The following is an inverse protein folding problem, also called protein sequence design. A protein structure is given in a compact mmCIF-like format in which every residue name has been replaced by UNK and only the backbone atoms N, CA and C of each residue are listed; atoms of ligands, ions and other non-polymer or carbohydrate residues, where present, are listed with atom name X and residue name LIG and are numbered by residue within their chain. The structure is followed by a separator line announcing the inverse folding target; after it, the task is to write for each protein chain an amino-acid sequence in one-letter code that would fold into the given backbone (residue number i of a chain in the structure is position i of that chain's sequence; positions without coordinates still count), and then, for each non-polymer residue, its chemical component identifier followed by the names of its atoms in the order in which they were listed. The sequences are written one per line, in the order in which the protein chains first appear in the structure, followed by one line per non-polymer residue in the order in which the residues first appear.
data_IF_712728273438
#
_entry.id   IF_712728273438
#
_cell.length_a   1.000
_cell.length_b   1.000
_cell.length_c   1.000
_cell.angle_alpha   90.00
_cell.angle_beta   90.00
_cell.angle_gamma   90.00
#
_symmetry.space_group_name_H-M   'P 1'
#
loop_
_entity.id
_entity.type
_entity.pdbx_description
1 polymer ?
#
# COMPACT_ATOMS: atom_id res chain seq x y z
N UNK A 1 29.07 3.31 16.31
CA UNK A 1 28.16 3.77 15.56
C UNK A 1 27.36 4.34 17.13
N UNK A 2 26.81 5.29 17.54
CA UNK A 2 26.39 5.92 18.44
C UNK A 2 24.87 5.15 18.62
N UNK A 3 24.38 4.46 19.54
CA UNK A 3 23.39 4.10 20.01
C UNK A 3 21.79 4.51 18.85
N UNK A 4 22.13 6.00 19.54
CA UNK A 4 21.09 6.40 19.37
C UNK A 4 20.73 6.97 17.70
N UNK A 5 21.76 7.27 17.38
CA UNK A 5 21.64 7.60 15.66
C UNK A 5 21.05 6.11 14.65
N UNK A 6 21.52 4.62 15.35
CA UNK A 6 21.04 3.21 15.19
C UNK A 6 19.78 3.51 15.41
N UNK A 7 18.91 3.88 16.82
CA UNK A 7 17.75 3.45 16.88
C UNK A 7 16.97 3.88 15.98
N UNK A 8 17.16 5.21 15.84
CA UNK A 8 16.37 6.59 14.83
C UNK A 8 16.73 5.92 13.55
N UNK A 9 17.49 4.99 13.33
CA UNK A 9 17.37 4.69 11.46
C UNK A 9 16.79 3.06 11.79
N UNK A 10 16.85 2.50 12.58
CA UNK A 10 15.25 1.44 12.75
C UNK A 10 14.11 1.99 13.56
N UNK A 11 13.59 3.03 13.65
CA UNK A 11 12.13 3.31 13.48
C UNK A 11 12.02 3.87 12.48
N UNK A 12 12.69 4.62 11.75
CA UNK A 12 12.45 5.21 10.56
C UNK A 12 12.42 3.79 9.46
N UNK A 13 12.69 2.78 9.54
CA UNK A 13 12.95 1.30 8.63
C UNK A 13 11.48 0.52 8.98
N UNK A 14 11.06 0.69 10.45
CA UNK A 14 10.25 0.26 10.65
C UNK A 14 8.81 0.74 10.35
N UNK A 15 8.57 2.21 10.53
CA UNK A 15 7.82 2.80 10.18
C UNK A 15 7.37 2.83 8.30
N UNK A 16 8.36 2.93 7.73
CA UNK A 16 8.78 2.40 6.34
C UNK A 16 7.59 1.37 5.89
N UNK A 17 8.42 0.35 6.61
CA UNK A 17 7.99 -0.95 6.31
C UNK A 17 6.24 -1.07 6.68
N UNK A 18 5.62 -0.19 7.82
CA UNK A 18 4.04 0.04 7.91
C UNK A 18 3.63 0.75 6.89
N UNK A 19 4.24 1.17 6.12
CA UNK A 19 3.76 2.24 4.77
C UNK A 19 3.07 3.55 5.60
N UNK A 20 4.17 4.13 6.37
CA UNK A 20 4.27 5.39 6.61
C UNK A 20 5.16 5.99 5.24
N UNK A 21 4.88 7.57 5.14
CA UNK A 21 5.56 8.66 4.11
C UNK A 21 6.73 8.83 4.88
N UNK A 22 7.67 9.62 4.25
CA UNK A 22 8.91 9.95 4.83
C UNK A 22 8.16 11.17 6.35
N UNK A 23 7.28 11.93 5.38
CA UNK A 23 6.50 13.54 6.12
C UNK A 23 6.35 12.92 7.68
N UNK A 24 5.44 11.61 7.31
CA UNK A 24 4.91 10.77 8.28
C UNK A 24 5.35 10.36 9.73
N UNK A 25 6.96 10.07 9.11
CA UNK A 25 7.94 9.34 9.53
C UNK A 25 8.68 11.08 10.31
N UNK A 26 8.71 11.84 9.83
CA UNK A 26 9.72 12.73 10.43
C UNK A 26 8.87 13.16 11.54
N UNK A 27 7.39 13.76 11.23
CA UNK A 27 6.40 13.92 12.15
C UNK A 27 6.17 13.11 13.55
N UNK A 28 6.44 12.26 13.43
CA UNK A 28 6.36 11.11 14.44
C UNK A 28 7.48 10.87 15.12
N UNK A 29 8.68 11.51 14.20
CA UNK A 29 9.93 10.99 15.25
C UNK A 29 10.36 12.53 16.33
N UNK A 30 9.38 13.57 15.87
CA UNK A 30 9.18 14.94 16.55
C UNK A 30 8.44 14.81 17.99
N UNK A 31 7.22 14.47 17.53
CA UNK A 31 6.55 13.89 18.86
C UNK A 31 6.74 13.20 19.86
N UNK A 32 7.99 12.43 19.15
CA UNK A 32 8.64 11.24 20.11
C UNK A 32 10.09 12.27 21.33
N UNK A 33 10.57 13.49 19.95
CA UNK A 33 11.56 13.97 20.80
C UNK A 33 11.09 14.77 21.91
N UNK A 34 10.03 15.62 21.66
CA UNK A 34 9.25 16.55 22.09
C UNK A 34 7.97 16.11 23.66
N UNK A 35 8.36 14.63 23.53
CA UNK A 35 7.31 13.94 24.25
C UNK A 35 6.00 14.38 23.74
N UNK A 36 5.15 14.49 22.82
CA UNK A 36 3.79 14.37 22.43
C UNK A 36 2.82 13.65 22.78
N UNK A 37 1.84 14.35 22.49
CA UNK A 37 0.67 12.90 22.72
C UNK A 37 0.07 12.21 22.37
N UNK A 38 -0.33 10.40 23.25
CA UNK A 38 -0.59 9.03 22.34
C UNK A 38 -2.16 9.26 21.36
N UNK A 39 -2.96 10.78 21.94
CA UNK A 39 -4.15 10.86 20.65
C UNK A 39 -3.41 11.01 19.62
N UNK A 40 -2.12 12.11 19.43
CA UNK A 40 -2.28 12.51 18.12
C UNK A 40 -1.10 11.52 17.17
N UNK A 41 -0.47 10.21 17.93
CA UNK A 41 -0.17 8.98 17.71
C UNK A 41 -1.18 7.97 16.92
N UNK A 42 -2.24 8.29 17.53
CA UNK A 42 -3.44 7.44 17.88
C UNK A 42 -3.95 7.32 16.72
N UNK A 43 -4.57 9.24 16.03
CA UNK A 43 -5.12 9.35 15.24
C UNK A 43 -4.07 9.12 13.70
N UNK A 44 -3.06 9.91 13.76
CA UNK A 44 -2.50 8.92 12.50
C UNK A 44 -2.39 7.93 12.39
N UNK A 45 -1.99 6.81 13.27
CA UNK A 45 -2.54 5.80 12.90
C UNK A 45 -3.56 4.85 12.80
N UNK A 46 -5.00 5.67 12.87
CA UNK A 46 -6.08 5.03 12.74
C UNK A 46 -6.36 5.86 10.90
N UNK A 47 -5.55 7.21 10.67
CA UNK A 47 -5.90 7.43 8.89
C UNK A 47 -4.71 6.67 8.20
N UNK A 48 -3.88 5.96 8.70
CA UNK A 48 -2.55 4.83 7.92
C UNK A 48 -4.08 3.75 7.72
N UNK A 49 -4.45 3.07 8.93
CA UNK A 49 -5.22 1.79 8.99
C UNK A 49 -6.41 2.16 7.61
N UNK A 50 -7.14 3.59 7.63
CA UNK A 50 -8.20 3.89 6.66
C UNK A 50 -7.56 3.62 5.30
N UNK A 51 -6.14 4.79 4.98
CA UNK A 51 -5.50 3.97 4.04
C UNK A 51 -5.51 3.13 3.11
N UNK A 52 -4.54 2.38 3.96
CA UNK A 52 -4.60 0.73 3.66
C UNK A 52 -5.85 -0.18 3.37
N UNK A 53 -6.83 -0.09 4.07
CA UNK A 53 -8.32 -1.05 3.71
C UNK A 53 -8.22 -0.02 2.48
N UNK A 54 -9.19 1.18 2.38
CA UNK A 54 -9.08 1.61 1.09
C UNK A 54 -8.55 1.07 -0.16
N UNK A 55 -7.01 0.90 0.17
CA UNK A 55 -6.16 0.23 -1.01
C UNK A 55 -6.46 -1.23 -1.22
N UNK A 56 -6.58 -2.09 -0.27
CA UNK A 56 -7.02 -3.09 0.04
C UNK A 56 -8.09 -3.34 -0.64
N UNK A 57 -9.13 -2.41 -0.23
CA UNK A 57 -10.93 -2.56 -1.83
C UNK A 57 -10.73 -2.54 -2.70
N UNK A 58 -9.84 -1.30 -3.46
CA UNK A 58 -9.20 -1.09 -4.54
C UNK A 58 -8.63 -2.04 -5.36
N UNK A 59 -7.31 -2.69 -4.41
CA UNK A 59 -6.45 -4.18 -4.93
C UNK A 59 -7.56 -5.53 -5.14
N UNK A 60 -8.07 -5.39 -4.40
CA UNK A 60 -9.33 -6.83 -4.17
C UNK A 60 -10.28 -6.27 -5.65
N UNK A 61 -10.84 -5.16 -5.96
CA UNK A 61 -11.94 -5.12 -7.17
C UNK A 61 -10.88 -5.43 -8.07
N UNK A 62 -9.63 -5.24 -8.72
CA UNK A 62 -8.80 -5.19 -9.55
C UNK A 62 -8.05 -6.56 -9.67
N UNK A 63 -8.17 -7.37 -8.64
CA UNK A 63 -7.87 -8.45 -8.31
C UNK A 63 -9.11 -9.48 -8.92
N UNK A 64 -10.17 -9.44 -8.42
CA UNK A 64 -11.35 -10.05 -8.82
C UNK A 64 -11.66 -10.17 -10.33
N UNK A 65 -11.27 -8.79 -11.13
CA UNK A 65 -11.32 -8.54 -12.52
C UNK A 65 -10.59 -9.44 -13.50
N UNK A 66 -9.15 -9.70 -13.08
CA UNK A 66 -8.01 -10.25 -13.27
C UNK A 66 -8.32 -12.07 -13.01
N UNK A 67 -8.83 -11.90 -11.80
CA UNK A 67 -9.14 -13.54 -11.57
C UNK A 67 -10.41 -14.11 -12.31
N UNK A 68 -11.03 -13.31 -12.85
CA UNK A 68 -12.33 -13.82 -13.97
C UNK A 68 -12.10 -14.50 -15.30
N UNK A 69 -11.05 -12.80 -16.02
CA UNK A 69 -10.41 -12.70 -17.07
C UNK A 69 -8.77 -13.97 -17.66
N UNK A 70 -8.55 -14.53 -16.38
CA UNK A 70 -7.71 -15.74 -16.28
C UNK A 70 -8.64 -16.64 -16.43
N UNK A 71 -9.79 -17.06 -15.47
CA UNK A 71 -10.35 -18.20 -15.65
C UNK A 71 -11.07 -18.44 -16.96
N UNK A 72 -11.25 -17.22 -17.53
CA UNK A 72 -12.00 -17.49 -18.80
C UNK A 72 -10.87 -17.44 -20.06
N UNK A 73 -9.70 -17.70 -19.86
CA UNK A 73 -8.39 -17.63 -20.83
C UNK A 73 -8.12 -19.12 -20.71
N UNK A 74 -8.61 -20.20 -22.05
CA UNK A 74 -7.54 -21.19 -22.05
C UNK A 74 -5.96 -21.31 -21.77
N UNK A 75 -5.08 -20.77 -21.51
CA UNK A 75 -3.78 -20.56 -22.04
C UNK A 75 -2.87 -21.36 -22.51
N UNK A 76 -3.46 -21.76 -23.60
CA UNK A 76 -3.03 -22.37 -24.99
C UNK A 76 -3.41 -21.85 -26.29
N UNK A 77 -2.76 -22.16 -27.33
CA UNK A 77 -2.74 -21.58 -28.42
C UNK A 77 -1.95 -20.17 -29.00
N UNK A 78 -2.48 -19.56 -29.84
CA UNK A 78 -2.01 -18.20 -30.14
C UNK A 78 -3.02 -17.05 -29.51
N UNK A 79 -2.59 -15.64 -29.53
CA UNK A 79 -3.49 -14.79 -28.85
C UNK A 79 -4.68 -14.27 -29.03
N UNK A 80 -4.75 -14.81 -30.75
CA UNK A 80 -6.58 -14.52 -31.28
C UNK A 80 -7.07 -15.18 -30.37
N UNK A 81 -8.68 -14.40 -30.27
CA UNK A 81 -9.48 -14.82 -28.89
C UNK A 81 -9.29 -15.07 -27.22
N UNK A 82 -8.13 -14.27 -27.11
CA UNK A 82 -7.78 -14.34 -25.80
C UNK A 82 -8.36 -13.35 -25.65
N UNK A 83 -9.56 -13.49 -24.00
CA UNK A 83 -10.20 -13.10 -23.23
C UNK A 83 -9.69 -11.70 -22.68
N UNK A 84 -8.58 -12.08 -21.94
CA UNK A 84 -7.75 -10.83 -21.06
C UNK A 84 -7.21 -9.88 -22.20
N UNK A 85 -6.72 -9.98 -23.81
CA UNK A 85 -6.33 -8.77 -24.57
C UNK A 85 -7.58 -8.60 -25.13
N UNK A 86 -8.56 -9.45 -25.56
CA UNK A 86 -10.00 -8.52 -25.78
C UNK A 86 -10.40 -7.33 -24.47
N UNK A 87 -9.97 -7.68 -23.84
CA UNK A 87 -11.09 -7.11 -22.84
C UNK A 87 -10.22 -5.83 -22.13
N UNK A 88 -8.67 -5.52 -22.34
CA UNK A 88 -7.83 -4.45 -22.63
C UNK A 88 -7.40 -4.03 -23.59
N UNK A 89 -8.18 -4.37 -24.87
CA UNK A 89 -8.52 -3.34 -25.93
C UNK A 89 -10.03 -2.89 -26.28
N UNK A 90 -10.79 -3.03 -25.40
CA UNK A 90 -11.93 -2.50 -25.24
C UNK A 90 -11.30 -0.94 -24.86
N UNK A 91 -11.88 0.15 -25.63
CA UNK A 91 -11.87 1.57 -25.54
C UNK A 91 -12.86 1.70 -24.68
N UNK A 92 -12.67 2.59 -23.20
CA UNK A 92 -14.02 3.07 -22.37
C UNK A 92 -14.50 3.90 -22.77
N UNK A 93 -15.69 3.58 -23.93
CA UNK A 93 -16.67 5.07 -24.51
C UNK A 93 -17.33 5.47 -23.03
#
# INVERSE_FOLDING_TARGET
YPSQAAARLRFIRRAKGLGFTLDEIEWLLELQDVGGQKSIVKDLTRKKISQIDSKIEDLSRIRKVLSQLESECSGSGDVSGCPIIAALALEET
#
